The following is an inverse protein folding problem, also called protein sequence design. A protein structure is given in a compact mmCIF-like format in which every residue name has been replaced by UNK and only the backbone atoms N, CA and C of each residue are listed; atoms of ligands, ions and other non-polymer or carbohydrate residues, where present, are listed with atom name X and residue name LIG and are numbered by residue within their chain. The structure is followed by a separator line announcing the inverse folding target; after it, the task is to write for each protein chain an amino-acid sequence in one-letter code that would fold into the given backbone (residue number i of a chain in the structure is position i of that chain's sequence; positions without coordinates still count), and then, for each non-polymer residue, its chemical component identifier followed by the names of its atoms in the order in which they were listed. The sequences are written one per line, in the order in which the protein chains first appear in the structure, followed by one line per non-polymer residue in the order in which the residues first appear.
data_IF_844029070530
#
_entry.id   IF_844029070530
#
_cell.length_a   1.000
_cell.length_b   1.000
_cell.length_c   1.000
_cell.angle_alpha   90.00
_cell.angle_beta   90.00
_cell.angle_gamma   90.00
#
_symmetry.space_group_name_H-M   'P 1'
#
loop_
_entity.id
_entity.type
_entity.pdbx_description
1 polymer ?
#
# COMPACT_ATOMS: atom_id res chain seq x y z
N UNK A 1 -15.20 15.64 0.76
CA UNK A 1 -14.50 14.53 1.18
C UNK A 1 -13.29 14.56 -0.13
N UNK A 2 -12.39 13.98 0.60
CA UNK A 2 -11.48 13.77 -0.24
C UNK A 2 -10.83 12.27 0.14
N UNK A 3 -9.88 11.99 -1.38
CA UNK A 3 -9.31 10.58 -1.27
C UNK A 3 -7.71 10.62 -0.51
N UNK A 4 -7.35 9.80 0.49
CA UNK A 4 -6.13 9.72 1.33
C UNK A 4 -5.14 8.52 0.69
N UNK A 5 -5.84 7.59 0.56
CA UNK A 5 -5.20 6.31 -0.17
C UNK A 5 -6.01 5.81 -1.46
N UNK A 6 -5.25 5.48 -2.18
CA UNK A 6 -5.59 4.63 -3.43
C UNK A 6 -4.55 3.64 -3.76
N UNK A 7 -5.19 2.16 -3.92
CA UNK A 7 -4.31 1.13 -4.92
C UNK A 7 -4.96 1.04 -6.28
N UNK A 8 -4.14 1.31 -7.04
CA UNK A 8 -4.34 0.40 -8.57
C UNK A 8 -3.75 -0.53 -8.93
N UNK A 9 -4.57 -1.74 -9.16
CA UNK A 9 -3.81 -3.14 -9.51
C UNK A 9 -2.92 -3.58 -8.79
N UNK A 10 -2.74 -3.47 -7.10
CA UNK A 10 -1.05 -3.78 -6.58
C UNK A 10 -1.19 -4.81 -6.41
N UNK A 11 0.02 -5.13 -6.67
CA UNK A 11 0.19 -7.05 -6.43
C UNK A 11 1.77 -7.20 -5.41
N UNK A 12 2.07 -7.67 -4.61
CA UNK A 12 2.99 -8.09 -4.47
C UNK A 12 3.46 -9.66 -4.32
N UNK A 13 4.55 -10.40 -4.94
CA UNK A 13 4.64 -11.71 -4.89
C UNK A 13 6.61 -11.47 -4.91
N UNK A 14 6.52 -11.83 -3.31
CA UNK A 14 7.80 -12.29 -3.17
C UNK A 14 8.95 -13.32 -3.85
N UNK A 15 10.61 -13.66 -3.67
CA UNK A 15 11.31 -14.10 -4.12
C UNK A 15 10.93 -15.21 -4.12
N UNK A 16 10.28 -15.66 -3.31
CA UNK A 16 9.76 -17.40 -2.97
C UNK A 16 9.32 -17.91 -4.05
N UNK A 17 8.31 -16.90 -4.25
CA UNK A 17 7.13 -17.35 -5.50
C UNK A 17 5.59 -16.92 -4.97
N UNK A 18 5.67 -16.76 -3.25
CA UNK A 18 4.41 -16.32 -2.95
C UNK A 18 3.83 -15.05 -2.98
N UNK A 19 2.59 -15.29 -3.64
CA UNK A 19 1.52 -13.89 -4.39
C UNK A 19 0.92 -13.67 -3.42
N UNK A 20 1.78 -12.54 -2.70
CA UNK A 20 0.79 -12.16 -1.54
C UNK A 20 -0.40 -11.34 -1.63
N UNK A 21 -0.48 -10.52 -2.76
CA UNK A 21 -1.31 -9.65 -3.05
C UNK A 21 -1.57 -9.83 -4.49
N UNK A 22 -2.98 -10.20 -4.90
CA UNK A 22 -2.92 -9.92 -6.46
C UNK A 22 -3.69 -9.40 -7.07
N UNK A 23 -3.65 -7.82 -7.21
CA UNK A 23 -4.32 -7.02 -8.30
C UNK A 23 -5.20 -5.90 -7.12
N UNK A 24 -4.54 -5.64 -5.97
CA UNK A 24 -5.78 -5.22 -5.07
C UNK A 24 -6.33 -3.72 -5.73
N UNK A 25 -7.22 -3.75 -5.34
CA UNK A 25 -8.11 -1.96 -6.14
C UNK A 25 -8.77 -1.71 -4.62
N UNK A 26 -8.74 -0.62 -4.19
CA UNK A 26 -8.73 0.04 -2.69
C UNK A 26 -8.94 1.71 -2.87
N UNK A 27 -10.04 2.49 -2.64
CA UNK A 27 -9.66 3.67 -2.52
C UNK A 27 -10.07 3.96 -1.01
N UNK A 28 -9.66 4.66 -0.20
CA UNK A 28 -9.80 5.00 1.35
C UNK A 28 -10.44 6.64 1.17
N UNK A 29 -11.23 7.47 1.97
CA UNK A 29 -11.94 8.57 2.35
C UNK A 29 -11.41 9.57 3.58
N UNK A 30 -10.71 10.54 3.27
CA UNK A 30 -10.98 11.75 4.41
C UNK A 30 -11.70 11.67 5.17
N UNK A 31 -11.67 10.71 6.53
CA UNK A 31 -12.05 10.55 8.09
C UNK A 31 -13.03 9.14 7.90
N UNK A 32 -12.43 8.66 7.06
CA UNK A 32 -13.09 7.00 7.26
C UNK A 32 -11.96 6.01 8.36
N UNK A 33 -12.86 5.37 9.06
CA UNK A 33 -12.41 4.20 9.96
C UNK A 33 -12.07 3.27 9.25
N UNK A 34 -11.13 2.27 8.81
CA UNK A 34 -11.01 1.23 8.09
C UNK A 34 -10.39 0.22 8.67
N UNK A 35 -11.02 -0.94 9.06
CA UNK A 35 -10.65 -2.35 9.40
C UNK A 35 -9.98 -3.30 8.58
N UNK A 36 -8.68 -3.75 8.46
CA UNK A 36 -8.61 -4.77 7.52
C UNK A 36 -8.64 -6.10 8.51
N UNK A 37 -9.41 -7.37 7.69
CA UNK A 37 -9.60 -8.40 8.46
C UNK A 37 -9.43 -9.58 7.46
N UNK A 38 -9.45 -11.22 7.56
CA UNK A 38 -9.23 -11.95 7.13
C UNK A 38 -7.99 -12.96 7.77
N UNK A 39 -8.33 -14.54 7.43
CA UNK A 39 -6.71 -14.96 7.85
C UNK A 39 -5.75 -15.07 8.10
N UNK A 40 -5.04 -15.43 8.95
CA UNK A 40 -3.49 -15.51 9.33
C UNK A 40 -2.90 -15.86 7.73
N UNK A 41 -1.62 -14.87 7.01
CA UNK A 41 -1.15 -15.41 5.68
C UNK A 41 -2.27 -14.69 4.50
N UNK A 42 -3.39 -14.07 4.77
CA UNK A 42 -4.00 -14.08 3.67
C UNK A 42 -3.46 -12.22 2.99
N UNK A 43 -2.25 -11.66 3.75
CA UNK A 43 -1.38 -10.59 3.18
C UNK A 43 -1.57 -9.29 3.61
N UNK A 44 -2.23 -9.20 4.60
CA UNK A 44 -3.24 -8.18 5.40
C UNK A 44 -1.56 -7.54 5.76
N UNK A 45 -0.93 -7.64 6.61
CA UNK A 45 0.37 -7.12 6.63
C UNK A 45 1.42 -6.52 5.58
N UNK A 46 1.61 -7.18 4.41
CA UNK A 46 1.83 -6.97 3.53
C UNK A 46 1.08 -5.42 2.52
N UNK A 47 -0.35 -5.55 2.57
CA UNK A 47 -1.18 -4.32 2.15
C UNK A 47 -0.57 -2.96 2.79
N UNK A 48 -0.42 -3.05 4.50
CA UNK A 48 -0.38 -2.25 5.36
C UNK A 48 1.49 -1.83 5.08
N UNK A 49 1.89 -2.23 5.08
CA UNK A 49 3.11 -2.34 4.39
C UNK A 49 3.72 -1.56 3.41
N UNK A 50 3.09 -1.96 2.03
CA UNK A 50 2.95 -1.30 1.04
C UNK A 50 2.05 0.04 0.96
N UNK A 51 1.41 -0.03 1.94
CA UNK A 51 0.40 1.40 2.26
C UNK A 51 1.02 2.32 3.22
N UNK A 52 1.75 1.95 3.77
CA UNK A 52 3.14 2.56 4.72
C UNK A 52 4.28 3.30 3.86
N UNK A 53 4.25 2.64 2.55
CA UNK A 53 5.32 3.25 2.21
C UNK A 53 6.53 2.44 2.20
N UNK A 54 6.30 0.73 3.49
CA UNK A 54 7.60 0.59 4.30
C UNK A 54 7.42 -0.62 3.68
N UNK A 55 7.41 -1.08 2.35
CA UNK A 55 8.03 -1.90 1.51
C UNK A 55 7.01 -1.42 -0.34
N UNK A 56 7.98 -2.13 -1.70
CA UNK A 56 7.55 -1.73 -2.85
C UNK A 56 6.75 -2.90 -3.54
N UNK A 57 5.66 -2.32 -4.34
CA UNK A 57 5.26 -3.42 -4.86
C UNK A 57 5.61 -4.42 -5.97
N UNK A 58 5.12 -5.32 -6.45
CA UNK A 58 5.87 -5.72 -7.59
C UNK A 58 5.51 -5.52 -8.77
N UNK A 59 3.94 -5.07 -9.06
CA UNK A 59 3.06 -3.95 -9.77
C UNK A 59 2.13 -3.44 -9.35
N UNK A 60 1.68 -2.38 -10.24
CA UNK A 60 0.75 -1.47 -9.58
C UNK A 60 1.37 -0.11 -8.89
N UNK A 61 0.36 0.48 -7.82
CA UNK A 61 0.61 1.73 -7.30
C UNK A 61 -0.42 2.08 -6.34
N UNK A 62 0.34 2.65 -5.05
CA UNK A 62 0.03 3.54 -3.86
C UNK A 62 -0.27 5.17 -4.08
N UNK A 63 -1.36 5.43 -4.52
CA UNK A 63 -1.13 6.71 -4.16
C UNK A 63 -1.54 7.29 -2.68
N UNK A 64 -0.87 8.06 -1.96
CA UNK A 64 -1.12 8.81 -1.05
C UNK A 64 -1.58 10.14 -1.06
N UNK A 65 -2.54 10.89 -0.60
CA UNK A 65 -2.69 12.52 -1.14
C UNK A 65 -3.18 12.52 -2.59
N UNK A 66 -3.04 11.68 -3.45
CA UNK A 66 -3.13 11.82 -5.06
C UNK A 66 -1.83 11.75 -5.29
N UNK A 67 -0.44 11.39 -4.35
CA UNK A 67 1.02 10.97 -5.11
C UNK A 67 1.54 10.15 -4.93
N UNK A 68 1.75 8.87 -5.96
CA UNK A 68 2.53 8.04 -5.67
C UNK A 68 3.54 7.95 -4.94
N UNK A 69 4.00 7.07 -4.21
CA UNK A 69 4.48 6.96 -3.08
C UNK A 69 5.95 5.91 -3.46
N UNK A 70 5.63 5.11 -4.83
CA UNK A 70 6.13 4.02 -4.69
C UNK A 70 7.86 4.51 -5.85
N UNK A 71 7.00 5.76 -6.37
CA UNK A 71 7.68 6.03 -7.41
C UNK A 71 8.78 7.47 -6.58
N UNK A 72 9.15 7.76 -5.53
CA UNK A 72 9.46 8.81 -4.69
C UNK A 72 10.42 7.73 -4.49
N UNK A 73 11.91 8.13 -4.54
CA UNK A 73 13.51 7.70 -4.59
C UNK A 73 13.53 7.21 -2.62
N UNK A 74 14.45 6.62 -2.24
CA UNK A 74 14.81 6.36 -1.44
C UNK A 74 14.84 7.69 -0.55
N UNK A 75 15.53 9.03 -0.85
CA UNK A 75 15.55 9.91 -0.17
C UNK A 75 14.36 10.73 0.38
N UNK A 76 12.86 10.33 0.19
CA UNK A 76 11.47 10.97 0.90
C UNK A 76 10.76 10.31 1.58
N UNK A 77 11.52 8.80 1.75
CA UNK A 77 10.85 8.08 2.93
C UNK A 77 10.92 8.55 4.41
N UNK A 78 11.68 9.55 4.72
CA UNK A 78 12.28 10.20 6.14
C UNK A 78 10.96 11.83 6.32
N UNK A 79 10.27 11.64 5.25
CA UNK A 79 9.19 12.30 5.40
C UNK A 79 7.89 11.62 5.86
N UNK A 80 7.74 10.70 5.62
CA UNK A 80 6.79 9.85 6.54
C UNK A 80 7.03 9.24 7.85
N UNK A 81 8.35 9.09 7.96
CA UNK A 81 8.95 8.07 9.33
C UNK A 81 8.76 9.13 10.46
N UNK A 82 8.97 10.76 10.35
CA UNK A 82 8.49 11.71 11.71
C UNK A 82 7.33 12.04 11.69
N UNK A 83 6.36 11.14 12.54
CA UNK A 83 5.36 11.45 13.60
C UNK A 83 5.66 10.33 14.52
#
# INVERSE_FOLDING_TARGET
MYEIVRTENLWKVYPDGTKALKGINLSIMRGEFVGVMGPSGSGKSTLLHLIGGLDKPTEGKVLLFGKDIVSMGEDDHSLFRRG
#
